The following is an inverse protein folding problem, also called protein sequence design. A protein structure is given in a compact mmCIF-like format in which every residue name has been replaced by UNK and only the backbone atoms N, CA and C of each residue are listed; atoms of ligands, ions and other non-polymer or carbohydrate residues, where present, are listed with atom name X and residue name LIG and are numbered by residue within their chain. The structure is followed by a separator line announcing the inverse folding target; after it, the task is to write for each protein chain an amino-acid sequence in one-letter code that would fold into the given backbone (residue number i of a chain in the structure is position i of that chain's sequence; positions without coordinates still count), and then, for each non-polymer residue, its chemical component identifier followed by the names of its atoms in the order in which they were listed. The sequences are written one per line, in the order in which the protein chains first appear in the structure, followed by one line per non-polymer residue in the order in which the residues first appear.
data_IF_124239737570
#
_entry.id   IF_124239737570
#
_cell.length_a   1.000
_cell.length_b   1.000
_cell.length_c   1.000
_cell.angle_alpha   90.00
_cell.angle_beta   90.00
_cell.angle_gamma   90.00
#
_symmetry.space_group_name_H-M   'P 1'
#
loop_
_entity.id
_entity.type
_entity.pdbx_description
1 polymer ?
#
# COMPACT_ATOMS: atom_id res chain seq x y z
N UNK A 1 -3.34 -11.60 12.31
CA UNK A 1 -2.11 -12.77 11.58
C UNK A 1 -3.55 -13.73 11.37
N UNK A 2 -2.83 -14.69 11.03
CA UNK A 2 -3.06 -16.39 10.57
C UNK A 2 -1.90 -17.00 10.87
N UNK A 3 -2.38 -18.55 10.77
CA UNK A 3 -1.29 -19.51 10.86
C UNK A 3 -0.64 -19.62 9.59
N UNK A 4 -1.11 -18.97 8.55
CA UNK A 4 -0.64 -19.20 6.88
C UNK A 4 0.77 -18.21 6.75
N UNK A 5 0.25 -16.56 7.77
CA UNK A 5 1.20 -15.43 7.54
C UNK A 5 0.53 -14.23 8.04
N UNK A 6 1.39 -13.32 7.78
CA UNK A 6 0.96 -12.05 8.46
C UNK A 6 1.52 -11.03 7.58
N UNK A 7 0.93 -9.91 7.74
CA UNK A 7 0.98 -8.76 6.78
C UNK A 7 1.77 -7.70 7.77
N UNK A 8 3.08 -6.99 7.71
CA UNK A 8 3.94 -6.16 8.94
C UNK A 8 4.34 -5.00 8.02
N UNK A 9 4.00 -4.08 8.71
CA UNK A 9 4.42 -2.82 8.28
C UNK A 9 5.43 -2.37 7.98
N UNK A 10 5.97 -1.72 6.85
CA UNK A 10 7.95 -1.33 6.63
C UNK A 10 7.74 0.04 6.15
N UNK A 11 9.14 0.42 6.83
CA UNK A 11 9.18 1.94 6.22
C UNK A 11 7.88 2.88 7.05
N UNK A 12 8.53 3.90 7.03
CA UNK A 12 7.65 5.42 7.12
C UNK A 12 6.22 5.26 6.00
N UNK A 13 5.20 6.05 7.25
CA UNK A 13 3.88 6.30 5.99
C UNK A 13 4.25 7.40 5.05
N UNK A 14 3.42 7.42 3.95
CA UNK A 14 3.79 8.32 3.34
C UNK A 14 2.39 10.01 3.01
N UNK A 15 2.92 10.79 3.13
CA UNK A 15 1.73 11.61 2.74
C UNK A 15 1.84 11.78 1.38
N UNK A 16 0.51 12.11 1.01
CA UNK A 16 -0.32 11.72 -0.63
C UNK A 16 -0.53 13.47 -0.60
N UNK A 17 0.07 13.97 -1.29
CA UNK A 17 -0.62 15.59 -1.36
C UNK A 17 -0.99 15.58 -2.74
N UNK A 18 -1.96 16.88 -3.20
CA UNK A 18 -2.62 17.08 -4.20
C UNK A 18 -2.32 18.59 -3.92
N UNK A 19 -1.03 19.24 -5.12
CA UNK A 19 -0.52 20.68 -4.46
C UNK A 19 -0.01 20.31 -3.53
N UNK A 20 -0.46 21.36 -2.41
CA UNK A 20 0.16 21.84 -0.93
C UNK A 20 -1.19 21.07 0.04
N UNK A 21 -2.08 20.61 -0.55
CA UNK A 21 -3.22 19.73 0.51
C UNK A 21 -2.98 18.40 0.68
N UNK A 22 -2.92 17.62 1.72
CA UNK A 22 -2.97 16.61 1.68
C UNK A 22 -4.16 15.84 1.77
N UNK A 23 -4.23 14.81 1.05
CA UNK A 23 -5.45 13.76 0.44
C UNK A 23 -5.38 12.55 0.54
N UNK A 24 -3.82 12.59 1.53
CA UNK A 24 -4.09 10.74 1.97
C UNK A 24 -2.92 10.64 2.42
N UNK A 25 -3.06 9.45 2.98
CA UNK A 25 -1.60 8.81 3.33
C UNK A 25 -1.56 7.42 3.09
N UNK A 26 -0.14 6.82 2.30
CA UNK A 26 0.19 5.66 2.31
C UNK A 26 0.96 4.84 3.36
N UNK A 27 0.43 3.87 3.68
CA UNK A 27 1.14 2.70 4.35
C UNK A 27 1.54 1.40 3.27
N UNK A 28 2.68 0.94 3.97
CA UNK A 28 3.12 -0.16 3.01
C UNK A 28 3.68 -1.21 3.96
N UNK A 29 2.63 -2.59 3.50
CA UNK A 29 3.02 -3.46 4.04
C UNK A 29 3.83 -5.02 3.28
N UNK A 30 4.36 -5.68 3.98
CA UNK A 30 5.05 -7.07 3.73
C UNK A 30 4.27 -7.85 4.14
N UNK A 31 4.22 -8.93 3.05
CA UNK A 31 3.52 -10.29 3.71
C UNK A 31 4.67 -11.43 4.23
N UNK A 32 4.59 -11.87 5.54
CA UNK A 32 5.38 -12.88 5.99
C UNK A 32 4.39 -14.16 6.26
N UNK A 33 5.30 -15.51 5.63
CA UNK A 33 4.47 -16.75 5.27
C UNK A 33 4.90 -17.31 6.89
N UNK A 34 3.83 -17.69 7.28
CA UNK A 34 4.01 -18.75 8.64
C UNK A 34 3.35 -17.87 9.82
N UNK A 35 3.75 -18.23 11.07
CA UNK A 35 3.32 -17.72 12.24
C UNK A 35 4.12 -16.33 12.90
N UNK A 36 3.47 -15.26 12.97
CA UNK A 36 4.03 -14.04 13.41
C UNK A 36 4.05 -14.79 15.58
N UNK A 37 5.49 -13.98 15.44
CA UNK A 37 6.57 -13.33 14.75
C UNK A 37 7.60 -14.03 14.18
N UNK A 38 7.88 -15.00 13.73
CA UNK A 38 8.68 -15.78 13.38
C UNK A 38 8.34 -16.65 11.71
N UNK A 39 7.82 -15.73 11.02
CA UNK A 39 7.43 -15.72 9.90
C UNK A 39 8.32 -15.29 8.81
N UNK A 40 8.88 -15.92 7.78
CA UNK A 40 9.56 -15.83 6.58
C UNK A 40 9.06 -14.50 5.26
N UNK A 41 9.99 -13.92 5.74
CA UNK A 41 9.51 -12.75 5.13
C UNK A 41 9.40 -13.38 3.17
N UNK A 42 8.24 -12.61 2.50
CA UNK A 42 7.70 -12.98 1.44
C UNK A 42 8.46 -11.69 0.08
N UNK A 43 7.94 -11.37 -0.83
CA UNK A 43 7.92 -10.64 -1.97
C UNK A 43 6.70 -10.16 -2.13
N UNK A 44 6.03 -10.53 -1.32
CA UNK A 44 4.03 -9.68 -1.53
C UNK A 44 4.37 -8.61 -0.76
N UNK A 45 4.28 -7.68 -1.22
CA UNK A 45 3.81 -6.03 -1.05
C UNK A 45 2.28 -5.43 -0.95
N UNK A 46 1.67 -4.96 -0.37
CA UNK A 46 0.87 -4.14 -0.11
C UNK A 46 1.07 -2.65 0.09
N UNK A 47 0.49 -2.17 -0.68
CA UNK A 47 0.04 -0.38 0.05
C UNK A 47 -1.19 -0.25 -0.14
N UNK A 48 -1.57 0.34 1.25
CA UNK A 48 -2.88 0.55 1.85
C UNK A 48 -2.92 2.01 1.82
N UNK A 49 -4.19 2.56 0.69
CA UNK A 49 -4.09 4.44 0.88
C UNK A 49 -5.43 4.51 1.40
N UNK A 50 -5.20 5.18 2.43
CA UNK A 50 -6.39 5.90 3.20
C UNK A 50 -6.39 7.36 2.63
N UNK A 51 -7.75 7.99 2.12
CA UNK A 51 -8.19 9.19 1.83
C UNK A 51 -8.12 10.00 3.42
N UNK A 52 -7.67 11.71 2.96
CA UNK A 52 -8.22 12.63 4.03
C UNK A 52 -8.85 13.39 3.44
N UNK A 53 -10.34 13.58 3.65
CA UNK A 53 -11.07 14.58 3.21
C UNK A 53 -12.07 14.95 4.52
N UNK A 54 -12.43 16.30 4.57
CA UNK A 54 -13.16 17.12 5.64
C UNK A 54 -14.61 16.47 5.52
N UNK A 55 -15.25 16.41 3.82
CA UNK A 55 -16.47 15.77 4.02
C UNK A 55 -16.71 14.36 4.62
N UNK A 56 -15.74 13.53 4.10
CA UNK A 56 -15.84 12.50 4.82
C UNK A 56 -15.82 12.40 6.29
N UNK A 57 -14.82 13.00 7.12
CA UNK A 57 -14.17 13.10 8.73
C UNK A 57 -15.59 13.84 8.97
N UNK A 58 -16.52 15.02 8.46
CA UNK A 58 -17.91 15.53 8.89
C UNK A 58 -19.37 14.53 8.81
N UNK A 59 -19.28 13.39 7.76
CA UNK A 59 -19.94 12.24 8.14
C UNK A 59 -19.19 11.40 8.63
N UNK A 60 -18.35 11.40 9.38
CA UNK A 60 -18.01 10.08 10.10
C UNK A 60 -18.00 8.80 9.48
N UNK A 61 -17.17 8.68 8.22
CA UNK A 61 -17.03 8.13 7.51
C UNK A 61 -16.00 7.51 6.83
N UNK A 62 -14.85 8.58 7.80
CA UNK A 62 -13.52 8.72 7.14
C UNK A 62 -12.34 7.33 7.08
N UNK A 63 -12.68 6.54 7.95
CA UNK A 63 -11.94 5.64 7.80
C UNK A 63 -12.30 4.30 7.52
N UNK A 64 -13.86 4.68 6.84
CA UNK A 64 -14.34 3.35 6.35
C UNK A 64 -14.22 2.47 5.16
N UNK A 65 -13.03 2.72 4.36
CA UNK A 65 -12.57 2.07 3.25
C UNK A 65 -11.33 2.33 2.97
N UNK A 66 -10.42 1.80 2.72
CA UNK A 66 -8.92 1.79 2.67
C UNK A 66 -8.69 1.39 1.11
N UNK A 67 -7.93 2.12 0.32
CA UNK A 67 -7.86 1.39 -1.00
C UNK A 67 -6.54 0.37 -0.98
N UNK A 68 -6.27 -0.40 -1.91
CA UNK A 68 -5.28 -1.41 -1.52
C UNK A 68 -4.38 -2.04 -3.16
N UNK A 69 -3.54 -2.17 -3.35
CA UNK A 69 -2.59 -2.46 -4.49
C UNK A 69 -2.03 -3.32 -3.82
N UNK A 70 -2.19 -4.45 -4.10
CA UNK A 70 -0.92 -5.97 -3.67
C UNK A 70 -0.58 -6.18 -5.15
N UNK A 71 0.79 -6.69 -5.12
CA UNK A 71 1.24 -6.56 -6.27
C UNK A 71 2.90 -7.70 -5.56
N UNK A 72 3.27 -8.75 -6.38
CA UNK A 72 5.00 -9.44 -5.81
C UNK A 72 5.64 -8.91 -7.20
N UNK A 73 6.87 -8.62 -5.93
CA UNK A 73 8.13 -8.00 -6.31
C UNK A 73 8.93 -9.13 -7.17
N UNK A 74 9.87 -8.92 -8.02
CA UNK A 74 10.99 -9.77 -8.54
C UNK A 74 12.09 -9.73 -7.54
N UNK A 75 12.67 -10.87 -7.44
CA UNK A 75 13.78 -11.64 -6.78
C UNK A 75 13.76 -11.01 -5.25
N UNK A 76 14.82 -11.49 -4.39
CA UNK A 76 14.64 -11.29 -3.24
C UNK A 76 15.31 -10.46 -2.41
N UNK A 77 14.36 -9.49 -1.30
CA UNK A 77 15.07 -8.39 -0.11
C UNK A 77 14.91 -7.67 -0.56
N UNK A 78 15.55 -6.43 0.38
CA UNK A 78 14.63 -5.16 0.46
C UNK A 78 15.71 -4.49 -0.46
N UNK A 79 15.13 -4.42 -2.05
CA UNK A 79 15.34 -3.43 -2.55
C UNK A 79 15.40 -1.99 -2.85
N UNK A 80 16.25 -1.12 -1.50
CA UNK A 80 16.45 0.49 -0.87
C UNK A 80 16.16 1.10 -2.33
N UNK A 81 15.52 2.18 -2.30
CA UNK A 81 15.37 2.71 -3.62
C UNK A 81 14.54 2.49 -5.17
N UNK A 82 13.87 1.08 -5.05
CA UNK A 82 13.19 0.58 -6.13
C UNK A 82 11.92 1.34 -6.04
N UNK A 83 11.42 2.18 -6.79
CA UNK A 83 9.83 2.90 -7.28
C UNK A 83 9.12 1.56 -7.26
N UNK A 84 8.45 1.29 -5.84
CA UNK A 84 7.37 0.51 -5.95
C UNK A 84 6.34 0.63 -6.70
N UNK A 85 6.13 -0.15 -7.38
CA UNK A 85 5.05 -0.22 -8.22
C UNK A 85 5.55 -0.07 -10.37
N UNK A 86 5.16 -0.97 -11.30
CA UNK A 86 4.92 -0.41 -12.15
C UNK A 86 4.92 0.96 -12.67
N UNK A 87 5.63 1.34 -13.34
CA UNK A 87 5.69 3.13 -13.43
C UNK A 87 3.92 2.85 -14.22
N UNK A 88 3.07 4.01 -13.43
CA UNK A 88 1.62 4.37 -14.25
C UNK A 88 2.11 4.54 -15.80
N UNK A 89 1.54 3.88 -17.04
CA UNK A 89 1.42 3.81 -17.90
C UNK A 89 0.27 4.28 -18.50
N UNK A 90 -0.14 5.90 -18.52
CA UNK A 90 -1.23 6.19 -19.06
C UNK A 90 -2.12 5.41 -20.43
N UNK A 91 -1.61 5.52 -21.18
CA UNK A 91 -1.58 4.70 -22.84
C UNK A 91 -1.82 3.44 -22.33
N UNK A 92 -1.61 2.95 -21.27
CA UNK A 92 -2.59 1.53 -21.27
C UNK A 92 -3.86 1.64 -20.73
N UNK A 93 -4.38 2.90 -20.52
CA UNK A 93 -5.93 3.00 -19.85
C UNK A 93 -6.33 3.90 -20.70
N UNK A 94 -6.11 4.50 -21.98
CA UNK A 94 -6.58 4.96 -23.26
C UNK A 94 -6.98 4.30 -24.32
N UNK A 95 -6.30 2.88 -24.49
CA UNK A 95 -6.84 1.59 -24.88
C UNK A 95 -8.15 0.92 -24.81
N UNK A 96 -9.03 1.84 -23.62
CA UNK A 96 -10.17 1.11 -23.09
C UNK A 96 -11.10 1.63 -23.55
N UNK A 97 -11.52 2.91 -24.17
CA UNK A 97 -12.50 3.60 -24.41
C UNK A 97 -12.69 3.32 -25.87
#
# INVERSE_FOLDING_TARGET
ATDRGYWKTTGKDRVIKNGEVTVGMKKTLVYHLGRAPHGDRSNWVMHEYRMIDESLAKAGVQDAYVLCRIFEKSGSGPKNGEKYGAPFVEAEWENVV
#
